data_IF_025721790665
#
_entry.id   IF_025721790665
#
_cell.length_a   1.000
_cell.length_b   1.000
_cell.length_c   1.000
_cell.angle_alpha   90.00
_cell.angle_beta   90.00
_cell.angle_gamma   90.00
#
_symmetry.space_group_name_H-M   'P 1'
#
loop_
_entity.id
_entity.type
_entity.pdbx_description
1 polymer ?
#
# COMPACT_ATOMS: atom_id res chain seq x y z
N UNK A 1 -36.35 -36.92 -19.94
CA UNK A 1 -35.18 -36.94 -21.05
C UNK A 1 -35.06 -35.36 -20.67
N UNK A 2 -33.88 -34.96 -20.30
CA UNK A 2 -33.05 -33.79 -20.03
C UNK A 2 -33.12 -33.20 -21.52
N UNK A 3 -33.77 -32.12 -21.64
CA UNK A 3 -33.33 -31.66 -22.86
C UNK A 3 -32.23 -30.33 -23.15
N UNK A 4 -31.94 -30.72 -24.43
CA UNK A 4 -30.16 -30.01 -24.36
C UNK A 4 -30.58 -28.61 -23.73
N UNK A 5 -32.08 -27.80 -24.70
CA UNK A 5 -31.97 -26.44 -24.31
C UNK A 5 -32.22 -26.18 -23.03
N UNK A 6 -32.40 -26.95 -22.18
CA UNK A 6 -32.51 -27.09 -20.67
C UNK A 6 -31.30 -26.14 -19.85
N UNK A 7 -30.04 -26.87 -20.56
CA UNK A 7 -28.47 -26.40 -19.71
C UNK A 7 -27.61 -25.52 -20.45
N UNK A 8 -27.85 -25.25 -21.89
CA UNK A 8 -27.20 -25.29 -23.28
C UNK A 8 -27.69 -24.14 -23.66
N UNK A 9 -27.27 -22.62 -24.39
CA UNK A 9 -27.38 -22.26 -25.03
C UNK A 9 -26.82 -22.35 -26.64
N UNK A 10 -27.57 -21.84 -27.55
CA UNK A 10 -26.76 -22.25 -28.86
C UNK A 10 -25.50 -20.71 -29.29
N UNK A 11 -25.12 -20.99 -30.35
CA UNK A 11 -24.11 -19.31 -30.79
C UNK A 11 -25.10 -18.26 -31.02
N UNK A 12 -26.23 -18.40 -31.17
CA UNK A 12 -26.78 -17.31 -30.94
C UNK A 12 -27.34 -16.16 -30.32
N UNK A 13 -28.22 -17.83 -28.83
CA UNK A 13 -28.46 -17.41 -27.78
C UNK A 13 -27.17 -16.53 -27.01
N UNK A 14 -25.86 -17.35 -27.35
CA UNK A 14 -24.95 -16.12 -26.34
C UNK A 14 -24.32 -15.07 -27.52
N UNK A 15 -24.52 -14.47 -28.23
CA UNK A 15 -24.23 -13.95 -28.91
C UNK A 15 -25.64 -12.36 -28.47
N UNK A 16 -26.67 -12.88 -28.66
CA UNK A 16 -27.50 -11.57 -27.66
C UNK A 16 -27.08 -11.77 -27.08
N UNK A 17 -27.06 -12.69 -25.59
CA UNK A 17 -27.06 -12.16 -24.38
C UNK A 17 -25.85 -11.60 -23.91
N UNK A 18 -24.82 -11.87 -24.39
CA UNK A 18 -23.49 -10.64 -24.18
C UNK A 18 -23.54 -9.76 -25.16
N UNK A 19 -24.36 -9.31 -25.88
CA UNK A 19 -24.59 -8.10 -26.65
C UNK A 19 -23.21 -8.48 -28.24
N UNK A 20 -22.51 -9.42 -28.46
CA UNK A 20 -21.40 -9.55 -29.01
C UNK A 20 -21.65 -10.57 -30.31
N UNK A 21 -20.47 -10.16 -31.33
CA UNK A 21 -20.50 -10.39 -32.69
C UNK A 21 -19.89 -12.26 -32.94
N UNK A 22 -20.17 -12.89 -33.66
CA UNK A 22 -19.49 -14.08 -33.90
C UNK A 22 -18.23 -14.06 -34.06
N UNK A 23 -17.49 -12.95 -34.84
CA UNK A 23 -15.47 -13.55 -34.17
C UNK A 23 -15.80 -13.24 -32.61
N UNK A 24 -15.91 -12.37 -32.23
CA UNK A 24 -15.99 -12.06 -30.43
C UNK A 24 -15.98 -13.47 -29.74
N UNK A 25 -17.33 -13.68 -29.93
CA UNK A 25 -17.73 -15.09 -29.71
C UNK A 25 -16.99 -16.24 -29.58
N UNK A 26 -16.31 -16.29 -31.05
CA UNK A 26 -14.89 -17.42 -31.53
C UNK A 26 -13.84 -17.01 -30.63
N UNK A 27 -13.54 -15.61 -30.32
CA UNK A 27 -12.55 -15.37 -29.43
C UNK A 27 -12.19 -15.51 -28.33
N UNK A 28 -13.54 -15.52 -27.57
CA UNK A 28 -14.18 -16.15 -26.32
C UNK A 28 -13.47 -17.45 -26.12
N UNK A 29 -13.98 -18.28 -26.75
CA UNK A 29 -13.85 -19.66 -26.90
C UNK A 29 -12.70 -19.84 -26.76
N UNK A 30 -11.65 -19.65 -27.89
CA UNK A 30 -9.84 -19.73 -28.24
C UNK A 30 -9.24 -18.96 -27.11
N UNK A 31 -9.58 -17.94 -26.08
CA UNK A 31 -8.89 -17.71 -24.93
C UNK A 31 -9.49 -18.56 -24.16
N UNK A 32 -10.11 -19.57 -24.09
CA UNK A 32 -10.66 -20.51 -22.92
C UNK A 32 -11.60 -19.78 -21.93
N UNK A 33 -12.56 -18.36 -22.43
CA UNK A 33 -13.05 -18.13 -21.30
C UNK A 33 -14.76 -18.51 -21.54
N UNK A 34 -15.09 -19.65 -22.17
CA UNK A 34 -16.46 -20.02 -22.42
C UNK A 34 -16.20 -21.60 -23.52
N UNK A 35 -16.84 -22.06 -22.86
CA UNK A 35 -16.56 -23.21 -23.25
C UNK A 35 -17.66 -24.10 -24.46
N UNK A 36 -17.22 -23.94 -26.15
CA UNK A 36 -18.06 -24.47 -26.61
C UNK A 36 -18.54 -26.55 -26.83
N UNK A 37 -19.01 -26.92 -26.61
CA UNK A 37 -19.43 -28.71 -26.57
C UNK A 37 -20.15 -28.74 -28.26
N UNK A 38 -19.64 -29.53 -29.07
CA UNK A 38 -20.11 -29.94 -29.80
C UNK A 38 -21.12 -31.55 -29.75
N UNK A 39 -22.59 -31.96 -29.85
CA UNK A 39 -22.92 -32.96 -29.34
C UNK A 39 -22.73 -34.12 -30.64
N UNK A 40 -22.63 -35.40 -29.86
CA UNK A 40 -22.57 -36.21 -31.03
C UNK A 40 -23.44 -36.18 -32.04
N UNK A 41 -23.11 -35.96 -33.84
CA UNK A 41 -23.95 -35.82 -34.57
C UNK A 41 -24.28 -34.75 -34.87
N UNK A 42 -24.06 -33.42 -33.90
CA UNK A 42 -24.37 -32.06 -34.33
C UNK A 42 -22.90 -31.38 -35.12
N UNK A 43 -23.21 -30.94 -36.48
CA UNK A 43 -22.10 -29.59 -37.06
C UNK A 43 -22.21 -28.57 -36.12
N UNK A 44 -23.16 -27.91 -35.53
CA UNK A 44 -23.60 -26.71 -34.74
C UNK A 44 -22.64 -26.90 -33.47
N UNK A 45 -21.98 -26.38 -32.19
CA UNK A 45 -21.59 -26.63 -31.07
C UNK A 45 -22.60 -25.41 -30.13
N UNK A 46 -22.65 -25.99 -29.09
CA UNK A 46 -23.19 -25.27 -27.60
C UNK A 46 -22.52 -24.94 -26.66
N UNK A 47 -23.20 -23.98 -25.73
CA UNK A 47 -22.52 -23.31 -24.56
C UNK A 47 -23.43 -23.41 -23.25
N UNK A 48 -22.42 -23.71 -22.27
CA UNK A 48 -22.99 -24.13 -21.14
C UNK A 48 -23.57 -23.12 -20.37
N UNK A 49 -25.10 -22.99 -20.07
CA UNK A 49 -25.85 -21.76 -20.05
C UNK A 49 -25.25 -21.31 -18.82
N UNK A 50 -24.85 -22.05 -17.80
CA UNK A 50 -23.82 -21.16 -16.39
C UNK A 50 -22.60 -20.30 -16.67
N UNK A 51 -22.25 -21.50 -17.39
CA UNK A 51 -20.81 -20.31 -17.79
C UNK A 51 -20.85 -19.23 -18.32
N UNK A 52 -21.75 -19.05 -19.60
CA UNK A 52 -22.53 -18.18 -20.42
C UNK A 52 -23.34 -16.42 -19.19
N UNK A 53 -23.59 -17.09 -18.45
CA UNK A 53 -24.41 -16.47 -17.25
C UNK A 53 -23.41 -15.73 -16.34
N UNK A 54 -22.44 -16.79 -16.14
CA UNK A 54 -21.58 -15.92 -15.28
C UNK A 54 -20.90 -14.64 -15.78
N UNK A 55 -20.32 -15.50 -17.16
CA UNK A 55 -19.77 -14.36 -18.07
C UNK A 55 -20.21 -13.03 -18.47
N UNK A 56 -21.77 -13.06 -18.68
CA UNK A 56 -22.67 -12.14 -18.58
C UNK A 56 -22.81 -11.10 -17.67
N UNK A 57 -22.55 -11.51 -16.17
CA UNK A 57 -22.60 -10.63 -15.59
C UNK A 57 -21.12 -10.36 -15.02
N UNK A 58 -20.63 -11.23 -15.23
CA UNK A 58 -19.07 -9.97 -15.52
C UNK A 58 -18.70 -9.03 -15.85
N UNK A 59 -19.16 -9.25 -17.13
CA UNK A 59 -19.49 -8.56 -18.47
C UNK A 59 -20.46 -6.93 -17.97
N UNK A 60 -21.50 -7.36 -17.57
CA UNK A 60 -22.19 -6.50 -17.09
C UNK A 60 -21.62 -5.27 -16.22
N UNK A 61 -20.85 -5.97 -15.25
CA UNK A 61 -19.96 -5.34 -14.06
C UNK A 61 -19.00 -4.74 -14.71
N UNK A 62 -18.40 -4.91 -15.42
CA UNK A 62 -17.03 -4.80 -16.48
C UNK A 62 -18.13 -3.07 -17.00
N UNK A 63 -18.84 -3.27 -17.84
CA UNK A 63 -19.32 -2.38 -18.46
C UNK A 63 -19.84 -1.06 -17.44
N UNK A 64 -20.29 -1.39 -16.41
CA UNK A 64 -21.40 -0.63 -15.67
C UNK A 64 -20.42 -0.41 -14.47
N UNK A 65 -19.14 -0.54 -14.37
CA UNK A 65 -18.93 -0.02 -13.19
C UNK A 65 -17.87 1.38 -13.18
N UNK A 66 -18.49 2.03 -12.63
CA UNK A 66 -17.78 3.67 -12.61
C UNK A 66 -16.22 3.42 -12.43
N UNK A 67 -14.82 4.04 -13.17
CA UNK A 67 -14.04 4.02 -13.48
C UNK A 67 -13.78 3.93 -11.99
N UNK A 68 -12.84 2.35 -11.39
CA UNK A 68 -12.53 2.42 -9.89
C UNK A 68 -11.64 3.50 -9.92
N UNK A 69 -11.76 4.18 -8.78
CA UNK A 69 -11.34 5.65 -8.52
C UNK A 69 -9.76 4.99 -8.06
N UNK A 70 -8.80 5.54 -9.16
CA UNK A 70 -7.23 5.36 -9.16
C UNK A 70 -6.79 5.66 -8.03
N UNK A 71 -6.17 4.65 -7.35
CA UNK A 71 -5.36 4.56 -6.36
C UNK A 71 -3.95 6.04 -6.30
N UNK A 72 -3.99 7.04 -5.76
CA UNK A 72 -2.52 7.76 -6.43
C UNK A 72 -2.02 8.19 -4.78
N UNK A 73 -0.23 8.00 -5.02
CA UNK A 73 0.34 8.14 -3.82
C UNK A 73 0.87 9.59 -3.90
N UNK A 74 1.12 10.18 -2.66
CA UNK A 74 1.00 11.40 -2.77
C UNK A 74 1.89 11.86 -1.11
N UNK A 75 2.91 13.17 -1.03
CA UNK A 75 3.00 13.18 0.21
C UNK A 75 2.01 14.44 0.42
N UNK A 76 1.53 13.79 1.92
CA UNK A 76 0.64 14.43 2.61
C UNK A 76 0.41 16.16 2.93
N UNK A 77 -0.36 16.62 2.85
CA UNK A 77 -1.18 17.58 3.16
C UNK A 77 -1.31 17.98 4.77
N UNK A 78 -1.54 19.20 5.39
CA UNK A 78 -2.56 19.57 6.56
C UNK A 78 -3.44 18.90 6.68
N UNK A 79 -4.36 19.26 5.59
CA UNK A 79 -6.08 18.63 5.45
C UNK A 79 -5.97 17.54 5.63
N UNK A 80 -4.75 16.58 5.10
CA UNK A 80 -5.15 14.70 5.39
C UNK A 80 -4.66 14.54 6.71
N UNK A 81 -4.32 15.45 7.58
CA UNK A 81 -4.11 14.60 9.48
C UNK A 81 -5.38 14.04 9.42
N UNK A 82 -6.31 14.89 9.42
CA UNK A 82 -7.70 14.19 10.23
C UNK A 82 -7.80 13.01 10.08
N UNK A 83 -7.86 12.81 8.66
CA UNK A 83 -8.03 11.52 7.84
C UNK A 83 -6.95 10.57 8.50
N UNK A 84 -5.90 11.02 8.39
CA UNK A 84 -4.16 9.89 8.91
C UNK A 84 -5.14 10.01 10.58
N UNK A 85 -5.05 10.79 11.48
CA UNK A 85 -5.66 10.07 12.78
C UNK A 85 -6.56 9.51 13.00
N UNK A 86 -7.65 9.38 12.17
CA UNK A 86 -8.41 8.77 12.12
C UNK A 86 -8.49 6.95 11.65
N UNK A 87 -7.54 7.21 10.68
CA UNK A 87 -7.29 5.86 10.03
C UNK A 87 -6.38 5.14 11.17
N UNK A 88 -5.33 6.15 12.23
CA UNK A 88 -4.09 5.46 13.21
C UNK A 88 -4.96 5.31 14.36
N UNK A 89 -6.35 5.61 14.88
CA UNK A 89 -7.42 5.63 15.65
C UNK A 89 -8.34 4.15 15.64
N UNK A 90 -8.30 3.84 14.41
CA UNK A 90 -9.45 2.73 13.55
C UNK A 90 -7.90 1.46 14.13
N UNK A 91 -6.93 1.56 13.05
CA UNK A 91 -6.01 0.79 12.76
C UNK A 91 -5.19 0.31 13.84
N UNK A 92 -4.21 1.31 14.45
CA UNK A 92 -3.62 1.51 15.78
C UNK A 92 -3.86 1.32 16.97
N UNK A 93 -4.16 2.46 17.61
CA UNK A 93 -4.95 2.58 18.83
C UNK A 93 -5.88 3.90 19.14
N UNK A 94 -6.88 3.41 19.68
CA UNK A 94 -7.73 4.09 19.79
C UNK A 94 -7.21 6.04 20.42
N UNK A 95 -6.30 5.57 21.34
CA UNK A 95 -5.42 6.79 21.80
C UNK A 95 -3.78 6.75 20.97
N UNK A 96 -3.85 7.51 20.07
CA UNK A 96 -2.88 7.85 18.71
C UNK A 96 -2.63 9.43 18.94
N UNK A 97 -1.92 9.89 18.29
CA UNK A 97 -1.82 11.76 18.55
C UNK A 97 -2.81 11.86 17.42
N UNK A 98 -2.84 13.07 17.57
CA UNK A 98 -3.70 14.13 16.69
C UNK A 98 -3.74 14.26 15.88
N UNK A 99 -4.62 14.96 15.04
CA UNK A 99 -4.60 15.77 13.85
C UNK A 99 -3.70 17.12 14.12
N UNK A 100 -3.67 17.89 15.25
CA UNK A 100 -2.87 19.03 15.06
C UNK A 100 -1.48 18.87 15.57
N UNK A 101 -1.01 17.55 16.52
CA UNK A 101 -0.21 17.40 16.56
C UNK A 101 0.67 16.73 15.14
N UNK A 102 -0.09 16.30 13.98
CA UNK A 102 0.28 15.31 12.96
C UNK A 102 1.39 16.75 12.09
N UNK A 103 -0.09 17.77 12.54
CA UNK A 103 0.23 19.04 11.04
C UNK A 103 1.34 19.99 12.02
N UNK A 104 1.56 19.94 12.83
CA UNK A 104 2.86 20.19 13.68
C UNK A 104 4.25 20.18 13.10
N UNK A 105 4.00 18.74 13.40
CA UNK A 105 5.41 17.82 12.81
C UNK A 105 5.19 18.34 11.18
N UNK A 106 4.15 18.11 10.53
CA UNK A 106 4.26 18.29 9.31
C UNK A 106 4.61 20.12 8.49
N UNK A 107 4.51 20.89 9.41
CA UNK A 107 4.38 22.03 9.54
C UNK A 107 6.40 22.48 9.60
N UNK A 108 7.06 21.32 10.28
CA UNK A 108 8.72 21.26 10.79
C UNK A 108 9.22 20.13 9.32
N UNK A 109 8.77 19.34 9.07
CA UNK A 109 9.10 18.85 7.92
C UNK A 109 8.04 18.27 7.27
N UNK A 110 7.62 18.74 5.63
CA UNK A 110 6.68 18.31 5.23
C UNK A 110 6.66 17.09 3.93
N UNK A 111 8.16 17.10 4.43
CA UNK A 111 8.07 15.68 3.23
C UNK A 111 8.73 14.23 4.47
N UNK A 112 7.98 14.42 5.52
CA UNK A 112 7.65 13.41 6.52
C UNK A 112 7.13 12.26 6.67
N UNK A 113 5.75 12.69 5.72
CA UNK A 113 4.30 11.85 5.63
C UNK A 113 3.84 12.04 3.90
N UNK A 114 3.07 10.49 3.51
CA UNK A 114 2.95 9.81 2.42
C UNK A 114 1.52 9.24 2.81
N UNK A 115 0.85 9.73 1.67
CA UNK A 115 -0.75 9.00 1.66
C UNK A 115 -0.46 7.95 0.24
N UNK A 116 -1.53 7.19 0.58
CA UNK A 116 -2.83 6.72 -0.81
C UNK A 116 -3.94 7.32 -0.70
N UNK A 117 -4.24 7.86 -1.61
CA UNK A 117 -5.62 8.36 -2.03
C UNK A 117 -6.63 7.51 -2.88
N UNK A 118 -8.34 7.57 -2.72
CA UNK A 118 -8.35 6.88 -3.03
C UNK A 118 -9.73 7.55 -3.64
N UNK A 119 -9.60 8.05 -5.10
CA UNK A 119 -10.55 9.31 -4.93
C UNK A 119 -9.94 10.09 -4.31
N UNK A 120 -10.65 11.34 -3.21
CA UNK A 120 -9.85 12.59 -2.57
C UNK A 120 -9.81 12.09 -0.92
N UNK A 121 -10.59 10.32 -0.90
CA UNK A 121 -9.87 10.30 0.71
C UNK A 121 -8.56 9.11 0.67
N UNK A 122 -7.78 9.84 1.60
CA UNK A 122 -6.88 9.01 2.59
C UNK A 122 -7.15 7.31 2.79
N UNK A 123 -6.26 6.46 2.18
CA UNK A 123 -6.93 5.03 2.51
C UNK A 123 -5.43 4.41 3.07
N UNK A 124 -4.50 5.27 2.97
CA UNK A 124 -3.41 4.79 3.85
C UNK A 124 -2.26 5.97 3.84
N UNK A 125 -1.35 5.73 5.21
CA UNK A 125 0.00 6.48 5.21
C UNK A 125 1.42 5.88 5.35
N UNK A 126 2.44 6.70 5.28
CA UNK A 126 3.35 6.52 6.26
C UNK A 126 4.00 7.59 6.27
N UNK A 127 4.19 7.10 7.78
CA UNK A 127 4.99 8.88 8.29
C UNK A 127 6.81 8.12 8.27
N UNK A 128 7.65 9.02 7.99
CA UNK A 128 8.93 8.79 8.52
C UNK A 128 9.78 10.23 8.91
N UNK A 129 9.33 9.97 9.99
CA UNK A 129 9.64 10.90 11.25
C UNK A 129 11.08 11.64 11.78
N UNK A 130 11.99 12.32 10.80
CA UNK A 130 13.19 12.05 11.45
C UNK A 130 12.94 12.51 13.05
N UNK A 131 13.88 12.35 13.78
CA UNK A 131 13.55 12.88 15.13
C UNK A 131 15.26 13.12 16.41
N UNK A 132 15.55 14.09 16.68
CA UNK A 132 16.30 13.63 18.01
C UNK A 132 16.53 12.75 18.50
N UNK A 133 17.69 12.00 18.49
CA UNK A 133 17.76 10.88 19.18
C UNK A 133 17.51 10.17 20.48
N UNK A 134 17.63 11.16 21.13
CA UNK A 134 17.43 11.78 22.43
C UNK A 134 15.80 11.31 22.47
N UNK A 135 14.66 11.93 22.22
CA UNK A 135 13.58 11.73 22.09
C UNK A 135 13.21 10.84 21.21
N UNK A 136 13.80 10.00 20.10
CA UNK A 136 13.90 8.94 19.59
C UNK A 136 13.90 7.32 20.83
N UNK A 137 15.11 7.25 21.14
CA UNK A 137 15.34 6.77 22.45
C UNK A 137 14.47 6.81 23.26
N UNK A 138 14.08 7.38 24.29
CA UNK A 138 13.23 7.98 25.05
C UNK A 138 11.74 7.17 24.65
N UNK A 139 11.47 7.30 23.43
CA UNK A 139 10.05 6.68 22.52
C UNK A 139 10.37 5.01 22.65
N UNK A 140 11.25 4.89 22.18
CA UNK A 140 11.93 3.11 21.95
C UNK A 140 11.82 2.54 23.75
N UNK A 141 12.06 2.84 24.51
CA UNK A 141 12.41 2.72 25.83
C UNK A 141 11.12 3.00 26.49
N UNK A 142 10.10 3.22 25.74
CA UNK A 142 8.92 3.20 26.41
C UNK A 142 8.70 4.20 27.53
N UNK A 143 9.12 5.18 27.48
CA UNK A 143 9.55 6.47 28.45
C UNK A 143 9.03 7.11 28.23
N UNK A 144 8.32 7.91 26.88
CA UNK A 144 7.38 8.26 26.43
C UNK A 144 6.58 8.05 25.31
N UNK A 145 5.83 8.18 24.75
CA UNK A 145 4.36 8.18 23.74
C UNK A 145 4.35 8.94 22.61
N UNK A 146 4.28 8.47 22.09
CA UNK A 146 4.01 9.42 20.27
C UNK A 146 3.10 10.58 20.56
N UNK A 147 2.01 10.39 21.17
CA UNK A 147 1.19 11.95 21.49
C UNK A 147 2.41 12.84 22.30
N UNK A 148 3.58 12.50 23.24
CA UNK A 148 4.21 13.31 23.55
C UNK A 148 5.95 13.78 22.70
N UNK A 149 5.81 13.58 21.77
CA UNK A 149 6.96 14.18 20.74
C UNK A 149 6.10 15.38 20.12
N UNK A 150 6.86 16.73 20.57
CA UNK A 150 6.55 17.64 20.19
C UNK A 150 7.19 18.40 19.16
N UNK A 151 6.80 18.88 18.02
CA UNK A 151 7.28 19.37 16.90
C UNK A 151 8.70 20.20 17.23
N UNK A 152 9.30 20.12 17.96
CA UNK A 152 10.72 20.76 18.06
C UNK A 152 11.97 19.52 18.15
N UNK A 153 11.61 18.79 18.34
CA UNK A 153 11.75 17.03 18.58
C UNK A 153 12.05 16.85 17.09
N UNK A 154 11.06 17.10 15.85
CA UNK A 154 11.63 16.86 14.53
C UNK A 154 12.58 17.32 13.90
N UNK A 155 12.97 16.78 13.20
CA UNK A 155 13.92 17.35 12.55
C UNK A 155 13.45 17.25 10.79
N UNK A 156 14.97 18.46 10.59
CA UNK A 156 14.33 18.34 8.81
C UNK A 156 15.53 17.27 7.99
N UNK A 157 15.06 17.42 6.47
CA UNK A 157 15.67 16.48 5.85
C UNK A 157 16.82 17.03 5.03
N UNK A 158 18.00 17.47 5.69
CA UNK A 158 19.20 17.86 5.38
C UNK A 158 20.33 17.17 4.79
N UNK A 159 20.91 17.92 3.70
CA UNK A 159 21.83 17.07 2.84
C UNK A 159 22.67 16.92 3.57
N UNK A 160 23.52 15.66 3.84
CA UNK A 160 24.66 15.45 4.73
C UNK A 160 24.82 15.33 5.95
N UNK A 161 23.56 15.95 6.70
CA UNK A 161 23.00 15.53 7.97
C UNK A 161 22.72 14.01 7.74
N UNK A 162 22.96 13.72 8.96
CA UNK A 162 22.50 12.06 9.72
C UNK A 162 21.38 12.07 10.47
N UNK A 163 20.07 11.96 10.16
CA UNK A 163 19.09 11.29 10.85
C UNK A 163 18.77 10.26 11.21
N UNK A 164 17.80 10.19 12.14
CA UNK A 164 17.12 8.57 12.51
C UNK A 164 15.61 8.85 12.60
N UNK A 165 14.97 8.15 12.27
CA UNK A 165 13.33 8.28 11.73
C UNK A 165 12.57 6.96 12.49
N UNK A 166 11.67 7.80 12.95
CA UNK A 166 10.44 6.74 13.52
C UNK A 166 9.49 6.39 12.46
N UNK A 167 9.36 5.34 12.14
CA UNK A 167 8.47 4.90 10.98
C UNK A 167 7.09 4.31 11.66
N UNK A 168 6.10 4.85 10.63
CA UNK A 168 4.43 4.83 11.30
C UNK A 168 3.73 4.61 10.38
N UNK A 169 2.71 3.73 10.07
CA UNK A 169 2.46 3.05 8.87
C UNK A 169 1.16 2.53 9.06
N UNK A 170 -0.32 2.83 8.78
CA UNK A 170 -1.11 2.03 8.69
C UNK A 170 -2.18 2.28 7.27
N UNK A 171 -2.90 1.31 7.14
CA UNK A 171 -4.16 1.24 5.92
C UNK A 171 -5.65 1.85 6.77
N UNK A 172 -6.37 1.88 5.55
CA UNK A 172 -8.06 1.46 5.88
C UNK A 172 -8.23 -0.02 6.46
N UNK A 173 -8.43 0.13 7.95
CA UNK A 173 -8.75 -1.03 8.36
C UNK A 173 -10.41 -2.08 7.86
N UNK A 174 -11.22 -0.98 8.04
CA UNK A 174 -12.84 -1.43 7.06
C UNK A 174 -12.36 -1.73 5.66
N UNK A 175 -11.91 -2.15 4.99
CA UNK A 175 -11.82 -2.60 3.91
C UNK A 175 -11.26 -4.12 4.12
N UNK A 176 -11.67 -4.70 2.85
CA UNK A 176 -10.98 -6.39 2.30
C UNK A 176 -9.85 -6.30 2.70
N UNK A 177 -9.26 -7.23 2.88
CA UNK A 177 -8.06 -7.76 2.62
C UNK A 177 -6.99 -7.44 1.78
N UNK A 178 -7.91 -8.30 0.12
CA UNK A 178 -7.00 -7.75 -0.99
C UNK A 178 -7.30 -6.13 -1.25
N UNK A 179 -8.17 -4.94 -0.99
CA UNK A 179 -8.24 -3.87 -1.40
C UNK A 179 -7.20 -3.28 -0.13
N UNK A 180 -6.83 -3.63 1.24
CA UNK A 180 -5.93 -3.36 2.12
C UNK A 180 -4.74 -3.50 1.66
N UNK A 181 -4.38 -4.85 0.89
CA UNK A 181 -3.36 -5.41 0.32
C UNK A 181 -2.65 -4.30 -1.03
N UNK A 182 -3.68 -4.28 -1.31
CA UNK A 182 -3.66 -2.81 -2.73
C UNK A 182 -2.93 -1.79 -2.19
N UNK A 183 -3.48 -1.23 -1.37
CA UNK A 183 -3.30 -0.09 -0.83
C UNK A 183 -1.83 -0.24 0.14
N UNK A 184 -1.25 -0.85 0.71
CA UNK A 184 -0.12 -0.91 1.03
C UNK A 184 0.75 -1.14 0.09
N UNK A 185 0.49 -2.03 -1.29
CA UNK A 185 1.28 -1.70 -2.10
C UNK A 185 1.71 -0.65 -2.95
N UNK A 186 0.98 0.00 -3.07
CA UNK A 186 1.04 1.48 -3.96
C UNK A 186 1.62 2.12 -2.51
N UNK A 187 1.46 2.19 -1.29
CA UNK A 187 2.30 3.66 -0.48
C UNK A 187 3.95 2.66 0.15
N UNK A 188 4.07 1.30 -0.65
CA UNK A 188 5.80 1.12 -0.23
C UNK A 188 6.36 1.14 -1.80
N UNK A 189 5.53 0.47 -2.81
CA UNK A 189 5.98 1.21 -4.29
C UNK A 189 6.25 3.05 -4.71
N UNK A 190 5.54 3.77 -3.86
CA UNK A 190 5.77 5.53 -3.93
C UNK A 190 7.05 5.17 -2.77
N UNK A 191 7.11 5.22 -1.48
CA UNK A 191 7.94 5.38 -0.34
C UNK A 191 9.27 5.24 -1.14
N UNK A 192 9.88 3.69 -1.72
CA UNK A 192 10.47 3.28 -2.15
C UNK A 192 11.61 4.61 -3.23
N UNK A 193 10.67 4.89 -3.87
CA UNK A 193 10.76 6.21 -5.17
C UNK A 193 11.76 7.47 -4.11
N UNK A 194 9.89 7.87 -3.27
CA UNK A 194 10.51 9.01 -2.29
C UNK A 194 12.13 8.59 -1.65
N UNK A 195 12.16 7.48 -1.06
CA UNK A 195 13.51 6.94 -0.43
C UNK A 195 15.10 7.41 -1.68
N UNK A 196 14.63 6.98 -2.57
CA UNK A 196 15.47 7.15 -3.47
C UNK A 196 16.04 8.77 -3.55
N UNK A 197 14.56 9.63 -3.95
CA UNK A 197 14.48 11.05 -4.05
C UNK A 197 15.80 11.77 -2.73
N UNK A 198 15.46 10.91 -1.77
CA UNK A 198 16.39 11.67 -0.57
C UNK A 198 17.72 11.33 -0.57
N UNK A 199 17.80 9.84 -1.30
CA UNK A 199 19.42 9.58 -1.08
C UNK A 199 20.14 10.23 -1.78
N UNK A 200 19.57 10.48 -3.23
CA UNK A 200 19.92 11.55 -4.10
C UNK A 200 20.11 13.04 -3.56
N UNK A 201 19.76 13.26 -3.02
CA UNK A 201 19.22 14.96 -2.10
C UNK A 201 20.60 14.99 -1.05
N UNK A 202 21.25 13.96 -0.72
CA UNK A 202 22.31 13.62 -0.10
C UNK A 202 21.72 13.37 1.50
N UNK A 203 20.39 13.09 1.78
CA UNK A 203 20.32 12.55 3.26
C UNK A 203 20.42 11.71 3.70
N UNK A 204 20.64 11.37 4.56
CA UNK A 204 21.67 10.70 5.63
C UNK A 204 20.78 9.78 6.49
N UNK A 205 19.70 8.57 6.20
CA UNK A 205 19.13 7.90 7.36
C UNK A 205 20.28 6.90 7.79
N UNK A 206 20.21 7.20 9.57
CA UNK A 206 21.55 6.26 10.26
C UNK A 206 20.64 5.29 10.03
N UNK A 207 19.12 5.26 10.89
CA UNK A 207 18.28 4.12 11.36
C UNK A 207 16.96 4.55 11.27
N UNK A 208 16.07 3.62 11.02
CA UNK A 208 14.98 3.71 11.00
C UNK A 208 14.17 3.02 12.21
N UNK A 209 13.51 3.05 12.92
CA UNK A 209 12.79 2.56 13.72
C UNK A 209 11.30 2.35 13.78
N UNK A 210 10.93 1.30 14.33
CA UNK A 210 9.40 1.40 14.45
C UNK A 210 8.76 0.48 16.11
N UNK A 211 7.68 0.59 16.27
CA UNK A 211 6.85 -0.02 16.66
C UNK A 211 5.53 -0.90 16.68
N UNK A 212 5.16 -2.21 16.87
CA UNK A 212 4.05 -2.87 16.77
C UNK A 212 3.88 -3.26 17.85
N UNK A 213 2.29 -3.55 17.96
CA UNK A 213 1.95 -4.41 19.18
C UNK A 213 0.90 -5.70 18.21
N UNK A 214 0.86 -5.06 17.12
CA UNK A 214 -0.51 -6.23 16.19
C UNK A 214 0.23 -7.32 15.15
N UNK A 215 -0.23 -8.36 15.48
CA UNK A 215 0.41 -9.26 14.37
C UNK A 215 0.94 -8.90 12.78
N UNK A 216 -0.06 -7.96 12.51
CA UNK A 216 0.21 -7.63 10.97
C UNK A 216 1.20 -6.60 10.95
N UNK A 217 1.17 -6.19 11.91
CA UNK A 217 2.17 -4.97 12.44
C UNK A 217 3.55 -5.17 12.03
N UNK A 218 3.55 -6.78 13.18
CA UNK A 218 4.86 -6.92 13.43
C UNK A 218 5.64 -8.18 12.42
N UNK A 219 4.37 -8.38 11.33
CA UNK A 219 4.80 -9.70 10.23
C UNK A 219 5.46 -8.71 9.15
N UNK A 220 5.44 -7.61 9.20
CA UNK A 220 5.26 -6.34 8.03
C UNK A 220 6.56 -5.76 8.31
N UNK A 221 7.05 -5.43 9.72
CA UNK A 221 8.28 -4.58 10.37
C UNK A 221 9.75 -6.26 9.93
N UNK A 222 9.01 -7.29 10.28
CA UNK A 222 10.02 -7.98 9.63
C UNK A 222 10.26 -8.51 8.29
N UNK A 223 8.83 -8.89 7.77
CA UNK A 223 9.28 -8.75 6.20
C UNK A 223 9.81 -7.67 5.54
N UNK A 224 10.02 -6.38 5.74
CA UNK A 224 10.45 -5.54 5.11
C UNK A 224 12.01 -5.44 5.43
N UNK A 225 12.42 -6.46 6.42
CA UNK A 225 13.67 -6.55 6.71
C UNK A 225 14.37 -6.02 8.02
N UNK A 226 13.08 -5.31 8.93
CA UNK A 226 13.51 -4.65 10.21
C UNK A 226 14.39 -6.04 11.28
N UNK A 227 14.95 -5.55 12.16
CA UNK A 227 15.40 -6.14 13.07
C UNK A 227 14.57 -6.04 14.25
N UNK A 228 14.32 -7.14 15.54
CA UNK A 228 13.97 -6.95 16.59
C UNK A 228 14.99 -5.60 17.62
N UNK A 229 14.80 -4.84 17.93
CA UNK A 229 15.63 -3.40 18.54
C UNK A 229 15.32 -3.31 20.20
N UNK A 230 16.20 -3.95 20.96
CA UNK A 230 16.18 -3.81 22.43
C UNK A 230 15.07 -4.64 22.96
N UNK A 231 14.32 -4.48 24.38
CA UNK A 231 13.48 -5.33 24.90
C UNK A 231 12.70 -5.16 24.72
N UNK A 232 11.46 -6.15 24.93
CA UNK A 232 10.20 -6.21 24.76
C UNK A 232 9.52 -5.01 26.08
N UNK A 233 8.68 -3.95 25.62
CA UNK A 233 7.85 -3.32 26.45
C UNK A 233 6.83 -3.54 26.19
N UNK A 234 6.44 -4.61 27.63
CA UNK A 234 4.59 -4.83 27.70
C UNK A 234 4.42 -6.03 26.17
N UNK A 235 3.42 -5.73 25.84
CA UNK A 235 3.14 -6.16 24.46
C UNK A 235 3.23 -5.83 22.98
N UNK A 236 4.28 -4.40 23.39
CA UNK A 236 4.99 -3.61 22.01
C UNK A 236 6.41 -4.30 22.05
N UNK A 237 6.59 -5.01 20.51
CA UNK A 237 7.66 -4.83 19.78
C UNK A 237 8.56 -4.06 19.52
N UNK A 238 9.76 -3.58 19.49
CA UNK A 238 10.61 -2.24 18.76
C UNK A 238 11.48 -2.66 17.58
N UNK A 239 11.57 -2.22 16.93
CA UNK A 239 12.12 -2.78 15.55
C UNK A 239 13.34 -1.56 14.97
N UNK A 240 14.52 -2.15 14.45
CA UNK A 240 15.04 -0.97 13.50
C UNK A 240 15.68 -1.43 12.18
N UNK A 241 15.76 -0.94 11.16
CA UNK A 241 16.21 -0.96 10.32
C UNK A 241 17.19 0.05 10.17
N UNK A 242 18.61 -0.81 9.54
CA UNK A 242 19.68 0.06 9.29
C UNK A 242 19.70 0.16 7.76
N UNK A 243 19.75 1.24 7.32
CA UNK A 243 19.91 1.37 6.03
C UNK A 243 21.35 1.49 5.05
N UNK A 244 22.17 1.17 5.88
CA UNK A 244 23.71 0.82 5.30
C UNK A 244 23.91 -0.44 4.91
N UNK A 245 23.51 -1.20 5.98
CA UNK A 245 23.48 -3.15 6.36
C UNK A 245 22.93 -3.58 5.89
N UNK A 246 21.09 -3.35 5.94
CA UNK A 246 20.28 -4.11 5.79
C UNK A 246 19.83 -4.23 4.42
N UNK A 247 19.44 -5.94 3.78
CA UNK A 247 19.43 -6.38 2.29
C UNK A 247 17.62 -6.23 1.80
N UNK A 248 17.06 -5.21 2.35
CA UNK A 248 15.64 -4.81 2.34
C UNK A 248 15.22 -4.17 1.11
N UNK A 249 14.44 -4.45 0.14
CA UNK A 249 14.63 -3.80 -1.46
C UNK A 249 14.06 -2.49 -0.79
N UNK A 250 13.50 -2.22 0.07
CA UNK A 250 12.72 -0.77 0.47
C UNK A 250 13.65 0.20 0.76
N UNK A 251 15.39 0.11 0.64
CA UNK A 251 16.23 0.89 0.75
C UNK A 251 17.13 0.83 -0.32
N UNK A 252 16.84 0.27 -1.42
CA UNK A 252 17.65 -0.18 -2.71
C UNK A 252 17.85 0.94 -3.17
N UNK A 253 17.32 1.76 -3.33
CA UNK A 253 16.70 2.89 -4.47
C UNK A 253 17.49 4.11 -3.64
N UNK A 254 17.01 3.80 -2.18
CA UNK A 254 17.77 4.86 -1.07
C UNK A 254 19.70 5.02 -1.12
N UNK A 255 19.97 3.57 -1.48
CA UNK A 255 21.18 3.62 -1.21
C UNK A 255 21.85 3.71 -2.45
N UNK A 256 21.36 3.72 -4.00
CA UNK A 256 21.52 3.99 -5.01
C UNK A 256 21.93 5.56 -5.38
N UNK A 257 20.53 6.02 -4.78
CA UNK A 257 20.66 7.47 -4.34
C UNK A 257 21.59 8.10 -3.67
N UNK A 258 22.11 7.90 -2.47
CA UNK A 258 23.05 8.13 -1.56
C UNK A 258 24.45 8.25 -2.19
N UNK A 259 24.68 6.93 -3.02
CA UNK A 259 26.53 6.53 -3.54
C UNK A 259 26.09 7.85 -4.73
N UNK A 260 25.12 8.00 -5.41
CA UNK A 260 24.97 8.66 -6.98
C UNK A 260 25.51 10.02 -6.08
N UNK A 261 25.12 10.73 -5.06
CA UNK A 261 25.33 12.09 -4.40
C UNK A 261 26.43 12.42 -3.86
N UNK A 262 26.77 10.67 -3.41
CA UNK A 262 28.61 10.93 -2.49
C UNK A 262 29.74 11.13 -4.06
N UNK A 263 29.44 10.67 -4.83
CA UNK A 263 30.18 10.51 -6.04
C UNK A 263 30.44 12.14 -6.95
N UNK A 264 29.67 13.20 -6.38
CA UNK A 264 29.47 14.45 -7.07
C UNK A 264 29.75 15.22 -5.77
N UNK A 265 29.85 14.97 -4.18
CA UNK A 265 30.25 16.00 -3.48
C UNK A 265 31.74 15.49 -2.60
N UNK A 266 31.69 14.32 -2.72
CA UNK A 266 33.66 13.74 -1.80
C UNK A 266 34.42 13.99 -2.96
N UNK A 267 34.64 14.32 -3.91
CA UNK A 267 35.90 15.15 -4.53
C UNK A 267 36.62 15.53 -4.07
#
# INVERSE_FOLDING_TARGET
MVQLSDRYYSGREVQRKLAITEPALRNLVNQRKLRKITPPGRKTGVYLKEEVDTYAEKWLAFLTAEEPPKTNFAIAQEEDMETVYQISKRAISPNTMSSQLRQSWLRKNPESCYVVKHGDKVVAFFHLLPLKHETLMDFMNGKIRGWEIDAENVEAFEPGKAVECLAIIASEPDVDATTRKHYVRVLIRGLTNELGKLGRRGVILSKVYATSETPTGIAMALHVGMEQFGNKLGKRLTFVLDPNTSKSFLVDEYKRGVKEWQKFHHK
#
